data_IF_166500204027
#
_entry.id   IF_166500204027
#
_cell.length_a   1.000
_cell.length_b   1.000
_cell.length_c   1.000
_cell.angle_alpha   90.00
_cell.angle_beta   90.00
_cell.angle_gamma   90.00
#
_symmetry.space_group_name_H-M   'P 1'
#
loop_
_entity.id
_entity.type
_entity.pdbx_description
1 polymer ?
#
# COMPACT_ATOMS: atom_id res chain seq x y z
N UNK A 1 -26.00 6.12 12.17
CA UNK A 1 -25.89 4.29 11.21
C UNK A 1 -27.11 4.80 9.89
N UNK A 2 -26.21 4.28 9.04
CA UNK A 2 -26.82 4.18 7.44
C UNK A 2 -27.89 3.53 7.52
N UNK A 3 -28.88 4.06 6.46
CA UNK A 3 -30.40 2.74 6.87
C UNK A 3 -29.96 1.37 6.12
N UNK A 4 -30.88 0.28 6.53
CA UNK A 4 -30.22 -0.94 6.11
C UNK A 4 -31.16 -1.14 4.70
N UNK A 5 -31.84 -0.18 4.07
CA UNK A 5 -31.76 -0.70 2.76
C UNK A 5 -30.68 -0.52 1.77
N UNK A 6 -29.56 0.32 1.92
CA UNK A 6 -29.02 0.78 0.60
C UNK A 6 -27.86 -0.88 0.51
N UNK A 7 -28.32 -2.05 1.17
CA UNK A 7 -27.75 -3.58 0.55
C UNK A 7 -27.77 -3.62 -0.51
N UNK A 8 -26.91 -3.15 -1.54
CA UNK A 8 -27.40 -4.03 -3.19
C UNK A 8 -26.68 -5.01 -3.34
N UNK A 9 -27.62 -6.47 -3.51
CA UNK A 9 -27.08 -7.78 -3.54
C UNK A 9 -26.60 -7.85 -4.86
N UNK A 10 -25.37 -8.18 -5.21
CA UNK A 10 -25.13 -8.42 -6.73
C UNK A 10 -25.22 -9.96 -6.90
N UNK A 11 -26.00 -10.62 -8.01
CA UNK A 11 -25.66 -11.62 -8.11
C UNK A 11 -24.92 -11.78 -8.92
N UNK A 12 -23.18 -13.03 -9.40
CA UNK A 12 -22.67 -12.83 -10.75
C UNK A 12 -23.25 -14.11 -11.04
N UNK A 13 -23.76 -14.39 -12.52
CA UNK A 13 -23.95 -15.48 -13.27
C UNK A 13 -23.52 -15.25 -14.42
N UNK A 14 -22.40 -16.79 -14.32
CA UNK A 14 -21.33 -16.57 -16.04
C UNK A 14 -22.86 -17.23 -17.34
N UNK A 15 -22.55 -16.78 -18.02
CA UNK A 15 -23.35 -16.96 -18.84
C UNK A 15 -22.33 -17.78 -19.98
N UNK A 16 -22.46 -18.76 -21.04
CA UNK A 16 -22.70 -19.06 -22.20
C UNK A 16 -23.46 -18.31 -23.23
N UNK A 17 -23.49 -17.42 -23.97
CA UNK A 17 -24.29 -16.84 -24.97
C UNK A 17 -25.72 -17.27 -24.97
N UNK A 18 -26.62 -16.18 -25.26
CA UNK A 18 -28.37 -16.18 -25.27
C UNK A 18 -28.71 -17.15 -24.05
N UNK A 19 -29.36 -16.29 -23.30
CA UNK A 19 -30.87 -16.86 -22.64
C UNK A 19 -31.10 -15.61 -22.02
N UNK A 20 -32.77 -15.96 -21.80
CA UNK A 20 -33.64 -14.88 -21.01
C UNK A 20 -33.50 -14.90 -19.65
N UNK A 21 -31.99 -16.01 -18.70
CA UNK A 21 -31.79 -16.15 -17.59
C UNK A 21 -32.04 -14.83 -17.16
N UNK A 22 -31.70 -13.71 -17.00
CA UNK A 22 -32.04 -12.41 -16.26
C UNK A 22 -34.12 -12.42 -16.41
N UNK A 23 -34.38 -12.77 -17.41
CA UNK A 23 -35.87 -12.50 -17.31
C UNK A 23 -36.63 -13.47 -16.07
N UNK A 24 -36.00 -15.35 -16.32
CA UNK A 24 -36.13 -16.10 -15.63
C UNK A 24 -36.31 -15.54 -13.72
N UNK A 25 -35.01 -15.41 -13.61
CA UNK A 25 -34.22 -15.17 -12.42
C UNK A 25 -35.43 -14.10 -11.60
N UNK A 26 -35.89 -12.90 -12.30
CA UNK A 26 -36.27 -12.12 -11.97
C UNK A 26 -38.03 -12.93 -11.89
N UNK A 27 -38.54 -13.21 -12.35
CA UNK A 27 -39.49 -14.36 -12.42
C UNK A 27 -39.31 -14.57 -11.51
N UNK A 28 -38.55 -16.09 -10.90
CA UNK A 28 -38.39 -16.56 -9.70
C UNK A 28 -38.37 -15.68 -8.56
N UNK A 29 -37.94 -14.46 -8.81
CA UNK A 29 -37.45 -13.62 -7.80
C UNK A 29 -39.41 -13.17 -6.91
N UNK A 30 -40.09 -12.54 -8.28
CA UNK A 30 -41.33 -12.42 -8.13
C UNK A 30 -42.10 -13.45 -7.49
N UNK A 31 -42.27 -14.80 -7.83
CA UNK A 31 -42.61 -16.08 -7.35
C UNK A 31 -42.40 -16.20 -6.19
N UNK A 32 -41.41 -16.17 -5.49
CA UNK A 32 -41.25 -16.36 -4.34
C UNK A 32 -40.46 -15.69 -3.34
N UNK A 33 -40.76 -14.08 -3.22
CA UNK A 33 -40.96 -13.70 -2.59
C UNK A 33 -42.27 -12.14 -3.97
N UNK A 34 -43.45 -13.11 -2.96
CA UNK A 34 -44.88 -12.08 -3.38
C UNK A 34 -44.77 -10.76 -2.62
N UNK A 35 -45.98 -9.42 -3.24
CA UNK A 35 -46.19 -8.41 -2.25
C UNK A 35 -46.39 -8.26 -1.23
N UNK A 36 -46.47 -9.51 0.09
CA UNK A 36 -46.89 -9.52 1.45
C UNK A 36 -45.53 -10.44 2.00
N UNK A 37 -44.23 -10.77 1.29
CA UNK A 37 -43.40 -11.90 1.57
C UNK A 37 -42.56 -10.94 2.29
N UNK A 38 -42.05 -11.28 3.95
CA UNK A 38 -41.26 -10.21 4.85
C UNK A 38 -40.39 -9.99 3.83
N UNK A 39 -39.36 -10.75 3.16
CA UNK A 39 -37.82 -9.95 2.66
C UNK A 39 -38.37 -9.35 1.02
N UNK A 40 -39.80 -8.93 0.85
CA UNK A 40 -39.97 -8.31 -0.64
C UNK A 40 -39.47 -6.93 -0.64
N UNK A 41 -39.24 -6.11 0.84
CA UNK A 41 -38.22 -4.84 0.55
C UNK A 41 -36.88 -5.52 -0.20
N UNK A 42 -36.02 -6.00 0.37
CA UNK A 42 -35.16 -6.50 -0.09
C UNK A 42 -34.69 -7.43 -1.19
N UNK A 43 -35.78 -8.00 -1.98
CA UNK A 43 -35.57 -9.07 -3.06
C UNK A 43 -36.62 -8.59 -3.41
N UNK A 44 -36.79 -7.57 -4.36
CA UNK A 44 -37.41 -7.04 -5.56
C UNK A 44 -36.40 -6.79 -6.80
N UNK A 45 -37.29 -6.61 -7.80
CA UNK A 45 -36.20 -6.00 -9.38
C UNK A 45 -36.20 -4.87 -9.58
N UNK A 46 -36.26 -3.80 -8.16
CA UNK A 46 -35.14 -2.64 -7.94
C UNK A 46 -34.07 -2.93 -6.92
N UNK A 47 -33.84 -3.53 -6.07
CA UNK A 47 -32.98 -3.31 -5.63
C UNK A 47 -32.07 -4.65 -6.24
N UNK A 48 -32.54 -5.80 -6.99
CA UNK A 48 -31.47 -6.53 -7.63
C UNK A 48 -31.07 -6.02 -8.81
N UNK A 49 -29.65 -6.01 -8.68
CA UNK A 49 -28.79 -6.03 -10.23
C UNK A 49 -28.27 -7.19 -10.57
N UNK A 50 -28.79 -7.72 -12.20
CA UNK A 50 -28.05 -8.47 -12.52
C UNK A 50 -26.82 -8.17 -13.35
N UNK A 51 -25.63 -8.89 -13.07
CA UNK A 51 -24.29 -8.75 -13.56
C UNK A 51 -24.07 -9.72 -14.34
N UNK A 52 -23.48 -9.90 -16.12
CA UNK A 52 -23.43 -10.77 -16.74
C UNK A 52 -21.92 -10.88 -16.48
N UNK A 53 -21.40 -12.32 -16.31
CA UNK A 53 -19.67 -12.55 -17.03
C UNK A 53 -19.60 -13.10 -18.36
N UNK A 54 -19.46 -12.59 -19.31
CA UNK A 54 -18.59 -13.59 -20.22
C UNK A 54 -17.32 -14.37 -20.38
N UNK A 55 -16.83 -15.57 -20.39
CA UNK A 55 -15.74 -16.12 -21.03
C UNK A 55 -14.93 -15.16 -22.11
N UNK A 56 -13.85 -14.57 -21.79
CA UNK A 56 -12.59 -14.22 -21.98
C UNK A 56 -13.11 -14.23 -23.86
N UNK A 57 -13.33 -13.47 -24.75
CA UNK A 57 -13.32 -13.21 -26.32
C UNK A 57 -12.20 -13.99 -26.57
N UNK A 58 -11.94 -14.13 -28.06
CA UNK A 58 -10.74 -14.41 -28.59
C UNK A 58 -9.41 -13.27 -28.51
N UNK A 59 -10.61 -11.96 -28.74
CA UNK A 59 -9.64 -10.75 -28.92
C UNK A 59 -8.77 -10.33 -27.60
N UNK A 60 -9.62 -11.39 -26.11
CA UNK A 60 -9.07 -10.77 -25.01
C UNK A 60 -7.98 -11.61 -24.56
N UNK A 61 -8.18 -13.00 -24.67
CA UNK A 61 -7.14 -13.79 -24.74
C UNK A 61 -6.47 -13.86 -25.43
N UNK A 62 -6.27 -13.00 -27.06
CA UNK A 62 -5.36 -12.94 -27.63
C UNK A 62 -4.36 -11.66 -27.36
N UNK A 63 -4.98 -10.65 -26.70
CA UNK A 63 -4.35 -9.28 -26.12
C UNK A 63 -4.02 -9.27 -25.27
N UNK A 64 -3.78 -10.63 -24.18
CA UNK A 64 -3.70 -10.64 -22.65
C UNK A 64 -2.43 -11.74 -23.18
N UNK A 65 -2.35 -12.37 -24.19
CA UNK A 65 -1.08 -13.30 -24.34
C UNK A 65 0.17 -12.28 -25.54
N UNK A 66 -0.19 -11.29 -25.87
CA UNK A 66 0.59 -10.54 -26.60
C UNK A 66 0.77 -9.83 -25.69
N UNK A 67 0.17 -9.41 -24.64
CA UNK A 67 1.00 -8.78 -23.59
C UNK A 67 1.77 -9.07 -23.00
N UNK A 68 1.63 -10.55 -22.53
CA UNK A 68 2.45 -11.32 -21.46
C UNK A 68 3.71 -11.87 -22.59
N UNK A 69 3.80 -12.20 -23.55
CA UNK A 69 4.76 -12.24 -24.79
C UNK A 69 5.79 -10.49 -24.63
N UNK A 70 5.01 -9.48 -25.27
CA UNK A 70 5.38 -8.44 -25.15
C UNK A 70 6.09 -7.33 -23.60
N UNK A 71 5.34 -8.30 -22.94
CA UNK A 71 6.11 -7.50 -21.28
C UNK A 71 6.97 -8.72 -20.67
N UNK A 72 7.09 -9.96 -21.62
CA UNK A 72 8.12 -10.56 -21.10
C UNK A 72 9.47 -9.73 -20.82
N UNK A 73 9.99 -9.38 -19.47
CA UNK A 73 11.17 -8.77 -19.36
C UNK A 73 12.18 -9.10 -20.61
N UNK A 74 12.46 -8.28 -21.66
CA UNK A 74 13.63 -8.25 -22.63
C UNK A 74 14.57 -8.62 -21.41
N UNK A 75 15.54 -9.48 -21.28
CA UNK A 75 16.80 -10.01 -20.63
C UNK A 75 16.95 -8.67 -19.10
N UNK A 76 16.65 -9.47 -18.43
CA UNK A 76 17.26 -8.54 -17.22
C UNK A 76 18.31 -7.57 -17.23
N UNK A 77 18.11 -6.51 -17.86
CA UNK A 77 18.55 -4.97 -18.33
C UNK A 77 18.94 -5.31 -16.40
N UNK A 78 20.42 -5.79 -16.32
CA UNK A 78 20.50 -5.47 -14.95
C UNK A 78 20.36 -4.33 -14.16
N UNK A 79 19.30 -3.91 -13.87
CA UNK A 79 18.77 -3.02 -13.07
C UNK A 79 20.03 -2.76 -12.31
N UNK A 80 20.49 -1.29 -12.64
CA UNK A 80 21.65 -1.07 -11.33
C UNK A 80 21.17 -0.76 -9.99
N UNK A 81 20.78 -1.36 -9.00
CA UNK A 81 20.01 -1.30 -8.03
C UNK A 81 21.10 -0.29 -7.44
N UNK A 82 22.18 -0.11 -7.14
CA UNK A 82 23.27 1.12 -6.85
C UNK A 82 23.96 1.73 -7.73
N UNK A 83 24.15 3.32 -7.36
CA UNK A 83 25.06 4.47 -8.23
C UNK A 83 26.22 5.00 -7.51
N UNK A 84 26.13 3.91 -5.79
CA UNK A 84 27.18 4.78 -4.96
C UNK A 84 28.66 4.55 -5.46
N UNK A 85 29.50 5.53 -5.60
CA UNK A 85 31.17 5.48 -5.60
C UNK A 85 31.86 3.99 -5.12
N UNK A 86 31.43 3.88 -3.54
CA UNK A 86 31.89 2.90 -3.07
C UNK A 86 30.86 2.12 -2.83
N UNK A 87 30.62 0.65 -3.08
CA UNK A 87 29.45 -0.19 -2.95
C UNK A 87 29.35 -0.32 -1.12
N UNK A 88 30.31 -0.56 -1.00
CA UNK A 88 30.75 -1.09 0.67
C UNK A 88 29.84 -0.09 2.01
N UNK A 89 30.09 1.74 1.06
CA UNK A 89 29.50 2.81 2.03
C UNK A 89 27.62 2.88 1.80
N UNK A 90 27.52 1.69 0.47
CA UNK A 90 26.01 2.68 0.57
C UNK A 90 25.23 2.20 1.63
N UNK A 91 24.20 3.16 2.16
CA UNK A 91 23.43 3.34 3.38
C UNK A 91 22.42 1.95 3.39
N UNK A 92 21.99 1.27 2.01
CA UNK A 92 21.35 -0.12 1.65
C UNK A 92 21.64 -1.07 1.09
N UNK A 93 22.96 -1.64 1.42
CA UNK A 93 23.52 -2.64 1.12
C UNK A 93 23.62 -3.06 -0.36
N UNK A 94 24.12 -1.84 -0.86
CA UNK A 94 23.69 -1.81 -2.44
C UNK A 94 22.49 -2.29 -2.85
N UNK A 95 21.50 -1.29 -2.74
CA UNK A 95 20.27 -1.41 -2.86
C UNK A 95 19.58 -0.36 -2.99
N UNK A 96 19.88 1.08 -2.94
CA UNK A 96 19.74 2.42 -2.77
C UNK A 96 18.90 3.00 -4.14
N UNK A 97 19.03 2.15 -5.45
CA UNK A 97 18.45 2.58 -6.08
C UNK A 97 16.89 1.94 -6.74
N UNK A 98 16.63 1.04 -5.44
CA UNK A 98 15.20 0.64 -5.59
C UNK A 98 14.17 1.57 -5.51
N UNK A 99 12.79 1.77 -6.50
CA UNK A 99 12.25 2.15 -5.83
C UNK A 99 10.75 0.94 -5.20
N UNK A 100 9.82 1.75 -5.00
CA UNK A 100 8.44 1.22 -4.16
C UNK A 100 9.03 0.02 -3.14
N UNK A 101 9.95 0.99 -1.80
CA UNK A 101 10.46 -0.11 -0.68
C UNK A 101 9.91 0.46 0.79
N UNK A 102 9.61 -0.30 1.07
CA UNK A 102 9.88 -0.30 2.88
C UNK A 102 10.91 -0.44 3.37
N UNK A 103 11.26 0.56 4.25
CA UNK A 103 12.64 0.81 4.84
C UNK A 103 12.28 0.87 6.13
N UNK A 104 13.71 0.44 7.00
CA UNK A 104 13.30 0.55 8.58
C UNK A 104 14.47 1.25 8.52
N UNK A 105 14.59 2.36 9.43
CA UNK A 105 15.55 3.29 10.40
C UNK A 105 15.70 2.80 11.51
N UNK A 106 17.44 2.17 12.51
CA UNK A 106 17.39 1.99 13.31
C UNK A 106 18.25 2.96 13.96
N UNK A 107 17.78 3.80 14.93
CA UNK A 107 18.46 5.12 15.56
C UNK A 107 18.81 4.62 16.97
N UNK A 108 20.06 4.43 17.05
CA UNK A 108 20.98 4.48 18.04
C UNK A 108 21.23 5.38 18.95
N UNK A 109 21.01 6.27 20.11
CA UNK A 109 21.38 6.97 20.70
C UNK A 109 22.54 6.71 21.80
N UNK A 110 23.53 7.37 22.64
CA UNK A 110 24.65 7.30 23.84
C UNK A 110 24.37 8.41 24.35
N UNK A 111 24.79 8.46 25.32
CA UNK A 111 25.25 10.53 25.99
C UNK A 111 26.50 9.69 26.93
N UNK A 112 26.77 10.68 27.55
CA UNK A 112 28.44 10.83 28.55
C UNK A 112 28.13 9.69 29.76
N UNK A 113 26.49 9.34 29.93
CA UNK A 113 26.30 8.63 30.99
C UNK A 113 26.03 6.94 31.16
N UNK A 114 26.44 6.50 29.69
CA UNK A 114 26.32 5.12 29.38
C UNK A 114 24.88 4.77 28.54
N UNK A 115 24.13 6.23 29.02
CA UNK A 115 22.34 5.20 28.65
C UNK A 115 22.64 5.24 26.96
N UNK A 116 21.79 4.30 26.64
CA UNK A 116 21.89 3.42 25.35
C UNK A 116 20.42 3.37 24.71
N UNK A 117 19.83 4.76 24.11
CA UNK A 117 18.71 4.34 23.86
C UNK A 117 18.08 3.95 22.11
N UNK A 118 17.69 2.62 21.88
CA UNK A 118 17.48 2.42 20.36
C UNK A 118 15.91 2.52 20.05
N UNK A 119 15.82 3.01 18.75
CA UNK A 119 14.13 3.36 18.32
C UNK A 119 14.36 2.65 16.78
N UNK A 120 13.21 2.22 16.59
CA UNK A 120 12.67 1.76 15.35
C UNK A 120 11.86 2.60 14.41
N UNK A 121 12.31 3.11 13.32
CA UNK A 121 11.32 3.79 12.43
C UNK A 121 11.21 2.98 11.07
N UNK A 122 10.08 2.74 10.61
CA UNK A 122 9.50 2.38 9.43
C UNK A 122 8.83 3.36 8.82
N UNK A 123 8.88 3.41 7.48
CA UNK A 123 8.41 4.23 6.12
C UNK A 123 8.56 3.63 5.03
N UNK A 124 7.92 4.21 3.76
CA UNK A 124 8.09 4.09 2.93
C UNK A 124 8.54 5.19 1.36
N UNK A 125 8.94 4.11 0.35
CA UNK A 125 9.04 5.62 -0.41
C UNK A 125 8.49 4.72 -1.91
N UNK A 126 8.10 6.04 -2.70
CA UNK A 126 8.06 5.31 -4.25
C UNK A 126 8.65 5.37 -5.67
N UNK A 127 9.31 6.83 -5.25
CA UNK A 127 10.69 7.14 -6.20
C UNK A 127 12.01 6.15 -5.45
N UNK A 128 12.75 6.13 -5.76
CA UNK A 128 14.54 5.31 -5.48
C UNK A 128 14.67 5.82 -3.80
N UNK A 129 15.04 4.83 -3.60
CA UNK A 129 15.39 5.13 -2.12
C UNK A 129 16.42 6.29 -1.61
N UNK A 130 17.24 6.31 -2.69
CA UNK A 130 18.28 7.14 -2.60
C UNK A 130 18.06 8.88 -2.28
N UNK A 131 16.90 9.04 -3.22
CA UNK A 131 15.97 10.20 -2.96
C UNK A 131 15.44 10.35 -1.62
N UNK A 132 14.47 9.61 -1.03
CA UNK A 132 14.59 9.52 0.55
C UNK A 132 15.17 9.59 1.20
N UNK A 133 16.29 8.98 1.12
CA UNK A 133 17.79 8.86 2.21
C UNK A 133 18.50 10.45 2.36
N UNK A 134 18.19 11.15 0.67
CA UNK A 134 19.04 12.38 0.78
C UNK A 134 17.73 13.45 1.53
N UNK A 135 16.47 13.23 1.11
CA UNK A 135 15.85 14.05 2.00
C UNK A 135 15.79 14.16 3.63
N UNK A 136 15.82 12.91 4.00
CA UNK A 136 16.46 12.61 5.66
C UNK A 136 17.29 12.69 6.00
N UNK A 137 18.74 13.20 5.11
CA UNK A 137 19.85 13.69 5.54
C UNK A 137 19.87 15.50 5.66
N UNK A 138 18.93 15.73 4.73
CA UNK A 138 18.59 17.38 4.60
C UNK A 138 17.55 17.43 6.09
N UNK A 139 16.61 16.70 6.57
CA UNK A 139 15.93 16.66 7.23
C UNK A 139 16.61 17.04 8.82
N UNK A 140 17.58 16.30 9.18
CA UNK A 140 18.53 16.46 10.17
C UNK A 140 19.49 17.32 10.15
N UNK A 141 19.92 17.76 9.28
CA UNK A 141 20.69 19.07 8.97
C UNK A 141 20.22 20.29 9.04
N UNK A 142 18.88 20.39 8.33
CA UNK A 142 18.27 22.02 8.44
C UNK A 142 17.15 22.13 9.64
N UNK A 143 17.42 22.72 10.37
CA UNK A 143 16.38 22.77 11.60
C UNK A 143 14.74 23.47 10.87
N UNK A 144 14.56 24.07 9.51
CA UNK A 144 13.26 24.35 8.88
C UNK A 144 12.83 22.96 8.81
N UNK A 145 13.69 21.81 8.82
CA UNK A 145 12.62 20.65 8.15
C UNK A 145 12.63 19.56 9.71
N UNK A 146 13.18 20.23 10.86
CA UNK A 146 12.84 19.26 12.02
C UNK A 146 11.67 18.47 11.80
N UNK A 147 10.11 19.23 11.91
CA UNK A 147 9.50 18.34 11.98
C UNK A 147 8.43 17.43 10.44
N UNK A 148 9.47 17.25 9.60
CA UNK A 148 9.01 16.74 8.25
C UNK A 148 8.95 15.25 8.18
N UNK A 149 8.96 14.32 9.05
CA UNK A 149 8.83 13.26 9.76
C UNK A 149 8.90 12.70 10.96
N UNK A 150 8.46 12.12 11.91
CA UNK A 150 8.57 11.87 13.43
C UNK A 150 9.89 11.05 13.82
N UNK A 151 10.73 10.93 12.29
CA UNK A 151 12.40 10.50 12.81
C UNK A 151 13.10 11.78 12.66
N UNK A 152 12.63 12.88 11.61
CA UNK A 152 13.21 13.76 12.09
C UNK A 152 13.02 14.53 13.24
N UNK A 153 11.77 14.70 13.77
CA UNK A 153 11.57 15.11 15.10
C UNK A 153 12.09 14.56 16.10
N UNK A 154 12.49 13.21 16.23
CA UNK A 154 13.23 12.28 16.75
C UNK A 154 14.66 12.70 16.97
N UNK A 155 15.27 12.79 15.67
CA UNK A 155 16.46 13.03 16.05
C UNK A 155 17.14 14.67 16.09
N UNK A 156 15.81 15.64 16.32
CA UNK A 156 16.45 16.87 16.72
C UNK A 156 15.96 17.09 18.04
N UNK A 157 15.31 16.16 18.97
CA UNK A 157 14.88 16.14 20.14
C UNK A 157 16.69 15.38 20.94
N UNK A 158 17.03 14.09 19.87
CA UNK A 158 18.07 13.78 20.50
C UNK A 158 19.14 14.93 20.78
N UNK A 159 19.47 15.77 19.70
CA UNK A 159 20.43 16.61 19.16
C UNK A 159 20.29 17.48 20.47
N UNK A 160 18.87 18.53 20.79
CA UNK A 160 18.50 19.21 21.98
C UNK A 160 18.77 18.08 23.24
N UNK A 161 19.04 17.30 23.45
CA UNK A 161 19.16 16.34 24.58
C UNK A 161 20.97 16.09 24.81
N UNK A 162 21.39 16.41 24.01
CA UNK A 162 22.58 16.31 24.01
C UNK A 162 23.22 14.99 23.51
N UNK A 163 22.29 14.04 23.15
CA UNK A 163 22.56 12.76 22.85
C UNK A 163 23.44 12.70 21.07
N UNK A 164 24.71 11.44 21.09
CA UNK A 164 25.12 11.77 20.09
C UNK A 164 24.10 10.13 19.37
N UNK A 165 24.09 10.40 17.98
CA UNK A 165 23.41 9.40 17.34
C UNK A 165 23.42 9.09 16.59
N UNK A 166 23.55 7.37 16.18
CA UNK A 166 24.13 7.03 14.55
C UNK A 166 22.66 6.41 14.22
N UNK A 167 21.91 6.51 12.85
CA UNK A 167 21.00 6.12 12.03
C UNK A 167 21.61 5.04 11.38
N UNK A 168 20.96 3.33 11.71
CA UNK A 168 21.34 2.38 10.03
C UNK A 168 20.08 2.23 9.35
N UNK A 169 19.88 1.73 8.44
CA UNK A 169 19.29 1.65 7.37
C UNK A 169 19.04 0.19 7.29
N UNK A 170 18.02 -0.29 6.73
CA UNK A 170 17.40 -1.57 6.26
C UNK A 170 16.52 -1.16 5.14
N UNK A 171 16.39 -2.25 4.16
CA UNK A 171 15.57 -2.90 3.51
C UNK A 171 14.67 -3.70 4.39
N UNK A 172 13.03 -3.22 4.40
CA UNK A 172 12.46 -4.30 5.31
C UNK A 172 11.59 -4.92 3.87
N UNK A 173 11.16 -4.57 3.15
CA UNK A 173 10.14 -4.88 1.84
C UNK A 173 10.10 -4.19 0.64
N UNK A 174 10.01 -5.31 -0.18
CA UNK A 174 9.92 -4.48 -1.73
C UNK A 174 8.61 -4.60 -1.89
N UNK A 175 7.73 -3.68 -2.57
CA UNK A 175 6.47 -3.54 -3.03
C UNK A 175 5.84 -3.16 -4.43
N UNK A 176 4.96 -3.44 -4.80
CA UNK A 176 4.77 -3.21 -6.65
C UNK A 176 4.69 -1.57 -6.25
N UNK A 177 5.09 -0.68 -7.28
CA UNK A 177 4.61 0.63 -7.57
C UNK A 177 3.09 0.85 -8.25
N UNK A 178 2.68 1.84 -7.49
CA UNK A 178 1.16 2.09 -7.59
C UNK A 178 0.29 2.04 -9.14
N UNK A 179 -0.52 1.42 -9.69
CA UNK A 179 -1.01 1.32 -10.83
C UNK A 179 -2.10 2.11 -11.11
N UNK A 180 -2.59 3.26 -11.59
CA UNK A 180 -3.41 3.79 -11.56
C UNK A 180 -4.77 3.40 -11.78
N UNK A 181 -6.11 2.98 -11.26
CA UNK A 181 -6.80 2.11 -11.94
C UNK A 181 -7.25 1.12 -10.59
N UNK A 182 -5.91 1.15 -9.75
CA UNK A 182 -6.33 -0.04 -8.79
C UNK A 182 -6.68 0.69 -7.34
N UNK A 183 -7.99 0.04 -6.59
CA UNK A 183 -8.11 1.06 -5.38
C UNK A 183 -7.24 1.01 -4.58
N UNK A 184 -6.21 -0.36 -4.46
CA UNK A 184 -5.12 -0.78 -3.46
C UNK A 184 -4.11 -0.28 -4.08
N UNK A 185 -3.03 0.39 -3.05
CA UNK A 185 -1.75 0.88 -3.28
C UNK A 185 -0.96 -0.43 -2.62
N UNK A 186 -0.24 -0.90 -2.99
CA UNK A 186 0.63 -2.15 -2.15
C UNK A 186 1.62 -1.69 -1.55
N UNK A 187 2.21 -0.58 -1.51
CA UNK A 187 3.00 0.01 -1.02
C UNK A 187 2.69 0.13 0.48
N UNK A 188 1.60 1.83 0.33
CA UNK A 188 1.06 1.72 1.19
C UNK A 188 0.58 1.02 2.49
N UNK A 189 0.05 -0.58 2.03
CA UNK A 189 -0.26 -1.94 2.48
C UNK A 189 0.45 -2.04 3.26
N UNK A 190 1.77 -2.37 2.71
CA UNK A 190 2.98 -3.16 3.44
C UNK A 190 3.55 -2.26 4.57
N UNK A 191 3.65 -0.77 3.94
CA UNK A 191 4.20 -0.22 5.17
C UNK A 191 3.42 -0.35 6.44
N UNK A 192 2.03 -0.21 6.19
CA UNK A 192 1.28 -0.31 7.47
C UNK A 192 1.15 -1.30 8.59
N UNK A 193 1.39 -2.67 7.99
CA UNK A 193 1.56 -4.12 7.99
C UNK A 193 2.76 -4.05 8.45
N UNK A 194 4.13 -3.53 8.13
CA UNK A 194 5.28 -3.72 8.89
C UNK A 194 5.18 -2.99 10.12
N UNK A 195 4.78 -1.80 10.03
CA UNK A 195 4.46 -0.79 11.40
C UNK A 195 3.50 -1.68 12.48
N UNK A 196 2.58 -2.37 11.96
CA UNK A 196 1.78 -2.74 12.99
C UNK A 196 2.60 -4.23 13.67
N UNK A 197 2.78 -4.40 12.71
CA UNK A 197 4.08 -5.97 12.89
C UNK A 197 4.89 -5.24 14.09
N UNK A 198 5.71 -4.64 13.66
CA UNK A 198 6.85 -3.71 14.91
C UNK A 198 6.13 -3.54 16.17
N UNK A 199 4.96 -3.01 16.28
CA UNK A 199 4.44 -2.73 16.98
C UNK A 199 4.09 -3.54 18.17
N UNK A 200 3.13 -4.88 17.22
CA UNK A 200 3.08 -6.14 17.43
C UNK A 200 3.95 -7.17 18.44
N UNK A 201 5.33 -6.93 18.07
CA UNK A 201 6.60 -7.29 18.16
C UNK A 201 6.92 -6.98 19.57
N UNK A 202 6.31 -5.74 20.20
CA UNK A 202 6.88 -4.89 20.96
C UNK A 202 8.41 -4.06 20.54
N UNK A 203 8.35 -3.62 19.25
CA UNK A 203 9.55 -3.14 19.52
C UNK A 203 9.56 -1.82 19.64
N UNK A 204 10.64 -1.16 20.18
CA UNK A 204 10.47 0.01 20.20
C UNK A 204 10.59 1.64 19.04
N UNK A 205 8.99 1.51 18.74
CA UNK A 205 9.09 2.01 17.62
C UNK A 205 8.70 3.76 17.40
N UNK A 206 9.39 4.49 16.85
CA UNK A 206 9.08 6.15 16.82
C UNK A 206 7.94 6.05 15.54
N UNK A 207 7.22 5.27 15.16
CA UNK A 207 5.82 5.68 14.24
C UNK A 207 5.03 5.43 15.22
N UNK A 208 3.93 6.54 14.68
CA UNK A 208 2.37 6.74 15.54
C UNK A 208 1.46 6.27 15.04
N UNK A 209 0.60 5.88 15.86
CA UNK A 209 -0.85 5.51 15.07
C UNK A 209 -1.27 6.71 14.24
N UNK A 210 -1.33 7.76 14.18
CA UNK A 210 -1.55 8.78 13.11
C UNK A 210 -1.18 8.37 11.47
N UNK A 211 -0.19 7.65 11.37
CA UNK A 211 0.66 7.31 10.44
C UNK A 211 0.41 6.05 9.97
N UNK A 212 -0.27 5.16 10.39
CA UNK A 212 -0.93 4.19 10.50
C UNK A 212 -2.56 4.57 10.07
N UNK A 213 -3.35 5.86 10.17
CA UNK A 213 -4.50 6.16 10.02
C UNK A 213 -4.25 7.37 8.98
N UNK A 214 -3.42 7.58 8.24
CA UNK A 214 -3.14 7.92 7.02
C UNK A 214 -3.71 7.25 5.94
N UNK A 215 -4.56 8.02 4.97
CA UNK A 215 -5.20 7.77 3.91
C UNK A 215 -3.95 7.79 2.81
N UNK A 216 -3.73 6.47 1.78
CA UNK A 216 -3.17 6.59 0.74
C UNK A 216 -2.90 8.41 0.20
N UNK A 217 -1.79 8.62 -0.40
CA UNK A 217 -1.53 9.48 -1.81
C UNK A 217 -2.26 9.43 -2.77
N UNK A 218 -2.38 8.08 -3.56
CA UNK A 218 -3.10 7.78 -4.73
C UNK A 218 -4.49 7.18 -4.34
N UNK A 219 -4.93 7.33 -2.79
CA UNK A 219 -6.81 7.56 -3.00
C UNK A 219 -7.32 8.78 -2.79
N UNK A 220 -7.05 9.37 -4.41
CA UNK A 220 -8.17 10.74 -4.75
C UNK A 220 -9.47 9.77 -4.78
N UNK A 221 -10.69 10.52 -4.38
CA UNK A 221 -11.84 10.25 -4.57
C UNK A 221 -11.70 10.59 -6.20
N UNK A 222 -12.38 9.43 -6.93
CA UNK A 222 -13.02 9.61 -8.24
C UNK A 222 -13.65 10.43 -8.31
N UNK A 223 -13.97 11.50 -8.68
CA UNK A 223 -14.73 12.50 -9.06
C UNK A 223 -16.04 11.50 -10.12
#
# INVERSE_FOLDING_TARGET
MPPLWALKLYCTVTVAVTNNIGREFTSLIDKHFPPHHKYRKIFNRSNLRLSYSCTANVKTVILNHNKKILNKPTEQVLQKLCNCRRRAECPLAGECLQPAIVYNAVVNASNAGNAKLEKLYTGATEPPWKERYGNHKCSFEKPSRRKESTLSSYVWKLKDDGFAYNVSWSLGRKSFPYRCGTRKCDLCLTEKLAILRNAHEKKNTLNTRSEIMNKCRHSSPVK
#
